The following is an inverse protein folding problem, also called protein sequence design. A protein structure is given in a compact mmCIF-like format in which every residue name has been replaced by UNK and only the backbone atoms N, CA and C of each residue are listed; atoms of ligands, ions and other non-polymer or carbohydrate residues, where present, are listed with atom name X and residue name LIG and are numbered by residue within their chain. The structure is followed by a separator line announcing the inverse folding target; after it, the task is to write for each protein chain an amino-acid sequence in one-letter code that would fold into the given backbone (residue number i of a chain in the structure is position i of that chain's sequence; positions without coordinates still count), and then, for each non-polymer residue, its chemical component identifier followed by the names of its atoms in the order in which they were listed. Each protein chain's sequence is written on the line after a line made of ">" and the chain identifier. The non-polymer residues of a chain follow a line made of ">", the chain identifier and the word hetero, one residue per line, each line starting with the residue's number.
data_IF_457705512986
#
_entry.id   IF_457705512986
#
_cell.length_a   1.000
_cell.length_b   1.000
_cell.length_c   1.000
_cell.angle_alpha   90.00
_cell.angle_beta   90.00
_cell.angle_gamma   90.00
#
_symmetry.space_group_name_H-M   'P 1'
#
loop_
_entity.id
_entity.type
_entity.pdbx_description
1 polymer ?
#
# COMPACT_ATOMS: atom_id res chain seq x y z
N UNK A 1 27.58 7.51 19.33
CA UNK A 1 27.69 6.44 17.71
C UNK A 1 27.02 6.59 16.56
N UNK A 2 27.03 6.19 14.98
CA UNK A 2 26.51 6.52 14.22
C UNK A 2 25.80 5.93 14.06
N UNK A 3 25.82 3.93 14.47
CA UNK A 3 24.80 3.10 14.19
C UNK A 3 24.93 2.21 15.02
N UNK A 4 23.96 1.41 15.44
CA UNK A 4 23.93 0.52 16.31
C UNK A 4 23.02 -0.44 15.82
N UNK A 5 23.22 -1.60 16.00
CA UNK A 5 22.32 -2.71 15.50
C UNK A 5 21.47 -2.59 16.51
N UNK A 6 19.83 -2.86 16.48
CA UNK A 6 18.85 -3.31 17.01
C UNK A 6 18.88 -5.08 17.76
N UNK A 7 19.42 -5.23 17.06
CA UNK A 7 19.27 -6.73 17.66
C UNK A 7 20.17 -7.33 18.11
N UNK A 8 19.35 -7.53 19.54
CA UNK A 8 19.96 -7.32 20.79
C UNK A 8 20.57 -6.06 22.04
N UNK A 9 19.91 -5.43 21.24
CA UNK A 9 20.19 -3.80 21.66
C UNK A 9 19.09 -3.47 21.49
N UNK A 10 18.83 -1.64 22.38
CA UNK A 10 17.47 -1.05 21.59
C UNK A 10 18.33 0.60 21.76
N UNK A 11 17.35 1.18 21.23
CA UNK A 11 17.79 2.51 21.09
C UNK A 11 16.30 3.11 21.36
N UNK A 12 16.22 4.53 21.91
CA UNK A 12 15.08 4.72 21.80
C UNK A 12 14.20 5.67 21.11
N UNK A 13 14.63 5.97 19.96
CA UNK A 13 14.49 6.50 18.91
C UNK A 13 13.38 5.49 18.29
N UNK A 14 13.95 4.00 17.98
CA UNK A 14 12.63 3.17 18.03
C UNK A 14 11.89 2.84 18.64
N UNK A 15 11.76 2.75 20.54
CA UNK A 15 10.83 2.65 21.09
C UNK A 15 10.19 3.60 21.34
N UNK A 16 10.59 4.68 20.90
CA UNK A 16 9.42 6.11 20.53
C UNK A 16 8.63 6.15 19.95
N UNK A 17 9.15 5.91 18.53
CA UNK A 17 8.35 5.23 17.37
C UNK A 17 7.52 4.31 17.24
N UNK A 18 7.93 3.02 17.48
CA UNK A 18 7.10 1.90 17.96
C UNK A 18 5.36 2.41 18.95
N UNK A 19 5.98 2.90 19.90
CA UNK A 19 5.08 3.21 21.18
C UNK A 19 4.22 4.74 20.14
N UNK A 20 4.38 5.81 19.39
CA UNK A 20 3.72 6.36 18.80
C UNK A 20 2.85 5.77 17.62
N UNK A 21 3.38 4.66 17.15
CA UNK A 21 2.62 3.95 16.19
C UNK A 21 1.69 3.54 16.50
N UNK A 22 2.05 2.33 18.00
CA UNK A 22 0.80 1.52 18.68
C UNK A 22 -0.41 2.50 19.04
N UNK A 23 0.18 4.12 19.58
CA UNK A 23 -1.22 4.63 19.94
C UNK A 23 -1.65 5.42 19.06
N UNK A 24 -1.77 5.13 17.39
CA UNK A 24 -2.87 5.18 16.62
C UNK A 24 -3.92 4.60 16.13
N UNK A 25 -3.61 3.50 16.68
CA UNK A 25 -4.73 2.27 17.10
C UNK A 25 -5.30 2.17 18.73
N UNK A 26 -6.62 1.53 18.49
CA UNK A 26 -7.04 1.30 19.68
C UNK A 26 -6.42 0.31 20.45
N UNK A 27 -6.33 0.47 22.14
CA UNK A 27 -5.67 -0.31 22.84
C UNK A 27 -5.76 -1.44 22.71
N UNK A 28 -4.83 -2.23 22.72
CA UNK A 28 -5.04 -4.06 22.75
C UNK A 28 -4.97 -4.43 21.48
N UNK A 29 -4.82 -3.77 20.80
CA UNK A 29 -5.04 -4.30 18.95
C UNK A 29 -3.50 -4.13 18.47
N UNK A 30 -2.79 -3.68 17.94
CA UNK A 30 -1.60 -3.45 17.08
C UNK A 30 -0.62 -2.93 17.70
N UNK A 31 0.09 -3.87 18.68
CA UNK A 31 0.86 -3.64 20.13
C UNK A 31 2.20 -3.62 19.81
N UNK A 32 2.82 -4.24 18.75
CA UNK A 32 4.13 -4.26 18.47
C UNK A 32 4.65 -4.62 17.24
N UNK A 33 5.78 -3.53 17.31
CA UNK A 33 6.48 -3.14 16.00
C UNK A 33 7.62 -3.66 15.68
N UNK A 34 7.66 -4.35 14.17
CA UNK A 34 8.95 -4.99 13.65
C UNK A 34 9.30 -4.08 12.84
N UNK A 35 11.04 -3.21 12.95
CA UNK A 35 11.46 -2.66 12.00
C UNK A 35 12.33 -3.30 10.86
N UNK A 36 11.92 -2.59 9.58
CA UNK A 36 12.57 -2.92 8.39
C UNK A 36 13.25 -1.78 7.62
N UNK A 37 13.55 -1.90 6.36
CA UNK A 37 13.67 -0.71 5.66
C UNK A 37 13.07 -0.21 4.49
N UNK A 38 12.44 -1.36 3.82
CA UNK A 38 11.39 -0.62 2.46
C UNK A 38 9.81 -1.48 2.69
N UNK A 39 9.47 -1.75 2.01
CA UNK A 39 7.49 -1.90 2.18
C UNK A 39 7.83 -3.26 1.74
N UNK A 40 8.50 -4.10 0.77
CA UNK A 40 9.10 -5.47 0.55
C UNK A 40 9.18 -5.99 1.41
N UNK A 41 10.12 -5.26 2.58
CA UNK A 41 10.93 -6.48 3.94
C UNK A 41 9.74 -5.55 4.73
N UNK A 42 8.76 -5.28 5.37
CA UNK A 42 7.87 -5.48 5.98
C UNK A 42 6.75 -6.64 5.87
N UNK A 43 6.64 -6.30 4.09
CA UNK A 43 5.89 -7.48 4.05
C UNK A 43 6.23 -8.69 4.32
N UNK A 44 7.74 -9.01 4.01
CA UNK A 44 8.03 -10.66 4.23
C UNK A 44 8.27 -10.39 5.43
N UNK A 45 8.23 -9.58 6.66
CA UNK A 45 8.30 -9.61 7.72
C UNK A 45 7.08 -9.96 8.41
N UNK A 46 6.40 -9.67 7.59
CA UNK A 46 4.64 -10.49 8.08
C UNK A 46 4.61 -11.98 8.02
N UNK A 47 4.74 -12.14 6.60
CA UNK A 47 4.76 -13.81 6.03
C UNK A 47 5.67 -14.49 6.72
N UNK A 48 6.89 -13.95 7.33
CA UNK A 48 7.36 -15.04 7.83
C UNK A 48 7.16 -15.25 9.64
N UNK A 49 6.82 -13.86 9.98
CA UNK A 49 6.09 -14.21 11.44
C UNK A 49 4.98 -15.05 11.07
N UNK A 50 3.81 -14.61 10.10
CA UNK A 50 2.84 -15.60 10.22
C UNK A 50 2.84 -16.94 10.44
N UNK A 51 4.03 -17.61 9.22
CA UNK A 51 4.76 -19.01 8.39
C UNK A 51 5.07 -19.46 10.12
N UNK A 52 5.90 -18.79 10.96
CA UNK A 52 6.25 -18.82 12.12
C UNK A 52 5.15 -19.25 13.13
N UNK A 53 4.26 -18.26 13.56
CA UNK A 53 3.19 -18.10 14.94
C UNK A 53 2.22 -19.45 14.31
N UNK A 54 2.03 -19.81 13.04
CA UNK A 54 1.15 -21.22 12.95
C UNK A 54 1.72 -22.47 13.03
N UNK A 55 2.89 -22.43 12.82
CA UNK A 55 4.18 -23.55 13.59
C UNK A 55 3.90 -23.43 15.12
N UNK A 56 4.05 -22.68 15.33
CA UNK A 56 4.11 -22.76 17.23
C UNK A 56 2.62 -22.73 17.62
N UNK A 57 1.95 -22.59 17.24
CA UNK A 57 0.27 -22.44 17.70
C UNK A 57 -0.03 -23.85 17.38
N UNK A 58 1.18 -24.63 16.94
CA UNK A 58 0.67 -26.46 16.38
C UNK A 58 -0.48 -26.00 15.06
N UNK A 59 -0.51 -25.29 14.20
CA UNK A 59 -1.07 -25.29 13.08
C UNK A 59 -0.27 -25.26 11.46
N UNK A 60 1.13 -25.96 11.84
CA UNK A 60 2.07 -26.16 11.11
C UNK A 60 1.48 -26.79 9.21
N UNK A 61 0.05 -27.07 9.30
CA UNK A 61 -0.48 -27.15 8.06
C UNK A 61 -0.85 -26.06 7.17
N UNK A 62 -0.85 -24.69 7.93
CA UNK A 62 -1.20 -23.54 7.18
C UNK A 62 -0.83 -23.06 6.81
N UNK A 63 -0.38 -23.03 5.55
CA UNK A 63 1.51 -22.46 4.95
C UNK A 63 0.75 -21.78 3.62
N UNK A 64 -0.41 -21.77 3.24
CA UNK A 64 -0.67 -21.06 2.15
C UNK A 64 -1.32 -19.43 2.34
N UNK A 65 -1.05 -18.77 0.94
CA UNK A 65 -1.71 -17.14 1.41
C UNK A 65 -2.66 -17.11 0.38
N UNK A 66 -3.15 -16.27 0.96
CA UNK A 66 -4.13 -15.87 -0.42
C UNK A 66 -4.21 -14.27 -0.44
N UNK A 67 -3.84 -14.06 -1.62
CA UNK A 67 -3.90 -12.53 -2.62
C UNK A 67 -4.49 -12.01 -3.10
N UNK A 68 -4.57 -10.82 -3.86
CA UNK A 68 -5.77 -10.74 -4.75
C UNK A 68 -5.43 -10.31 -6.50
N UNK A 69 -5.88 -10.76 -7.92
CA UNK A 69 -5.60 -10.77 -8.73
C UNK A 69 -4.84 -9.16 -9.00
N UNK A 70 -3.77 -8.79 -9.95
CA UNK A 70 -3.29 -7.68 -10.03
C UNK A 70 -2.95 -6.73 -9.06
N UNK A 71 -2.79 -7.49 -7.57
CA UNK A 71 -1.87 -6.97 -6.51
C UNK A 71 -0.83 -6.41 -6.69
N UNK A 72 0.04 -5.57 -5.97
CA UNK A 72 1.95 -5.49 -6.30
C UNK A 72 1.83 -5.58 -4.56
N UNK A 73 3.01 -6.05 -3.87
CA UNK A 73 3.17 -6.05 -2.58
C UNK A 73 5.07 -6.03 -2.56
N UNK A 74 5.44 -5.25 -3.56
CA UNK A 74 6.89 -5.61 -3.32
C UNK A 74 7.66 -6.62 -4.73
N UNK A 75 9.03 -6.54 -4.46
CA UNK A 75 9.59 -7.05 -5.46
C UNK A 75 10.86 -8.53 -5.07
N UNK A 76 10.55 -8.17 -3.30
CA UNK A 76 11.46 -9.22 -2.89
C UNK A 76 10.87 -10.82 -3.06
N UNK A 77 11.34 -11.93 -3.40
CA UNK A 77 10.83 -12.99 -3.68
C UNK A 77 9.49 -13.37 -3.27
N UNK A 78 9.58 -13.20 -1.55
CA UNK A 78 8.05 -13.70 -0.80
C UNK A 78 7.13 -12.86 -1.35
N UNK A 79 7.59 -11.21 -1.00
CA UNK A 79 6.44 -10.45 -1.63
C UNK A 79 5.80 -10.54 -2.89
N UNK A 80 7.07 -10.66 -3.91
CA UNK A 80 6.87 -10.67 -5.44
C UNK A 80 5.67 -11.77 -5.86
N UNK A 81 5.91 -12.78 -4.77
CA UNK A 81 4.99 -14.28 -4.83
C UNK A 81 3.35 -13.81 -4.57
N UNK A 82 3.30 -12.95 -4.17
CA UNK A 82 1.63 -12.39 -3.64
C UNK A 82 1.67 -11.70 -4.22
N UNK A 83 2.31 -11.18 -5.66
CA UNK A 83 1.69 -9.98 -6.26
C UNK A 83 0.99 -10.73 -7.41
N UNK A 84 0.00 -9.89 -8.09
CA UNK A 84 -1.18 -10.10 -9.07
C UNK A 84 -0.58 -9.67 -10.16
N UNK A 85 0.57 -9.17 -10.30
CA UNK A 85 0.48 -8.99 -11.87
C UNK A 85 1.86 -9.64 -12.57
N UNK A 86 1.40 -10.05 -13.55
CA UNK A 86 2.03 -11.69 -13.65
C UNK A 86 3.33 -11.17 -14.37
N UNK A 87 3.82 -9.92 -15.22
CA UNK A 87 4.63 -9.30 -15.97
C UNK A 87 5.62 -9.23 -15.06
N UNK A 88 5.63 -8.47 -13.36
CA UNK A 88 6.62 -8.79 -12.50
C UNK A 88 7.12 -9.47 -12.14
N UNK A 89 6.55 -10.87 -11.91
CA UNK A 89 6.51 -11.52 -11.20
C UNK A 89 7.16 -13.45 -12.31
N UNK A 90 6.08 -13.24 -12.88
CA UNK A 90 6.36 -14.77 -14.34
C UNK A 90 7.98 -15.01 -14.21
N UNK A 91 9.20 -14.28 -14.21
CA UNK A 91 10.26 -15.33 -14.24
C UNK A 91 10.78 -15.55 -13.10
N UNK A 92 10.83 -15.53 -12.28
CA UNK A 92 10.64 -15.58 -10.88
C UNK A 92 9.66 -16.83 -10.20
N UNK A 93 8.44 -16.88 -10.64
CA UNK A 93 7.26 -17.93 -10.16
C UNK A 93 7.66 -19.14 -9.68
N UNK A 94 8.70 -19.92 -10.18
CA UNK A 94 9.08 -21.30 -10.29
C UNK A 94 10.12 -21.06 -8.82
N UNK A 95 10.55 -20.28 -8.38
CA UNK A 95 11.03 -19.98 -6.93
C UNK A 95 10.23 -18.77 -5.77
N UNK A 96 9.34 -18.82 -6.09
CA UNK A 96 8.54 -18.00 -4.88
C UNK A 96 7.29 -19.62 -3.91
N UNK A 97 6.61 -19.40 -3.54
CA UNK A 97 5.78 -20.23 -2.46
C UNK A 97 4.49 -20.24 -3.26
N UNK A 98 3.52 -21.12 -2.87
CA UNK A 98 2.09 -21.31 -3.29
C UNK A 98 1.28 -20.03 -2.94
N UNK A 99 0.61 -19.39 -3.86
CA UNK A 99 -0.72 -18.36 -3.20
C UNK A 99 -1.80 -18.39 -4.21
N UNK A 100 -3.04 -18.63 -3.70
CA UNK A 100 -3.56 -18.43 -4.49
C UNK A 100 -4.08 -17.15 -4.70
N UNK A 101 -4.56 -16.28 -6.00
CA UNK A 101 -4.75 -15.51 -6.35
C UNK A 101 -6.37 -15.33 -5.97
N UNK A 102 -7.19 -14.10 -6.41
CA UNK A 102 -8.65 -14.20 -6.29
C UNK A 102 -8.63 -13.14 -7.45
N UNK A 103 -10.13 -12.63 -7.57
CA UNK A 103 -10.51 -11.51 -8.12
C UNK A 103 -11.09 -10.63 -8.15
N UNK A 104 -11.81 -11.15 -6.67
CA UNK A 104 -12.74 -10.43 -5.97
C UNK A 104 -12.62 -11.54 -4.46
N UNK A 105 -13.80 -10.41 -3.74
CA UNK A 105 -14.29 -11.43 -2.20
C UNK A 105 -14.87 -12.76 -2.42
N UNK A 106 -16.35 -12.29 -3.77
CA UNK A 106 -16.89 -12.98 -3.91
C UNK A 106 -16.63 -14.37 -4.13
N UNK A 107 -15.01 -14.80 -4.57
CA UNK A 107 -14.56 -16.01 -4.60
C UNK A 107 -13.87 -16.74 -3.54
N UNK A 108 -13.99 -16.09 -2.17
CA UNK A 108 -13.49 -16.53 -0.48
C UNK A 108 -14.92 -17.15 -0.40
N UNK A 109 -16.14 -17.34 -1.01
CA UNK A 109 -17.05 -17.77 -0.67
C UNK A 109 -17.19 -19.07 -1.20
N UNK A 110 -16.36 -19.20 -2.39
CA UNK A 110 -16.38 -20.67 -3.24
C UNK A 110 -14.75 -21.42 -3.25
N UNK A 111 -14.34 -21.33 -2.16
CA UNK A 111 -12.74 -21.72 -1.38
C UNK A 111 -13.55 -23.04 -1.01
N UNK A 112 -12.98 -24.42 -1.20
CA UNK A 112 -13.29 -25.07 -0.31
C UNK A 112 -12.66 -25.77 1.19
N UNK A 113 -13.46 -26.25 1.81
CA UNK A 113 -13.27 -26.45 3.50
C UNK A 113 -11.36 -26.57 3.08
N UNK A 114 -10.73 -27.66 2.97
CA UNK A 114 -9.56 -27.94 2.43
C UNK A 114 -8.39 -26.90 2.26
N UNK A 115 -9.05 -26.17 1.48
CA UNK A 115 -8.29 -24.98 1.17
C UNK A 115 -7.97 -23.85 1.82
N UNK A 116 -9.10 -23.69 2.66
CA UNK A 116 -9.57 -22.62 3.75
C UNK A 116 -8.53 -23.48 5.05
N UNK A 117 -9.17 -24.58 5.21
CA UNK A 117 -7.53 -25.29 6.61
C UNK A 117 -6.40 -24.97 6.43
N UNK A 118 -5.80 -24.68 4.78
CA UNK A 118 -4.39 -24.87 4.66
C UNK A 118 -4.13 -23.17 4.73
N UNK A 119 -4.75 -22.27 4.53
CA UNK A 119 -4.35 -21.19 5.12
C UNK A 119 -3.84 -20.42 5.85
N UNK A 120 -2.60 -19.67 5.74
CA UNK A 120 -2.36 -19.13 7.18
C UNK A 120 -3.21 -17.29 7.14
N UNK A 121 -3.11 -16.89 5.86
CA UNK A 121 -3.25 -15.02 5.91
C UNK A 121 -3.79 -14.76 4.64
N UNK A 122 -4.55 -13.93 4.36
CA UNK A 122 -5.32 -13.14 3.16
C UNK A 122 -4.46 -11.85 3.45
N UNK A 123 -3.87 -11.34 2.23
CA UNK A 123 -3.00 -10.09 1.93
C UNK A 123 -3.85 -9.41 1.43
N UNK A 124 -4.01 -7.79 1.43
CA UNK A 124 -4.70 -6.88 0.63
C UNK A 124 -4.26 -5.35 0.33
N UNK A 125 -4.28 -4.91 -0.42
CA UNK A 125 -3.90 -3.35 -0.80
C UNK A 125 -5.12 -2.40 0.26
N UNK A 126 -5.43 -2.31 1.11
CA UNK A 126 -6.70 -1.67 1.60
C UNK A 126 -7.34 -0.78 0.77
N UNK A 127 -8.67 -0.68 0.48
CA UNK A 127 -9.20 0.23 -0.23
C UNK A 127 -9.07 0.68 -1.50
N UNK A 128 -7.77 0.45 -1.94
CA UNK A 128 -6.59 0.77 -3.75
C UNK A 128 -5.90 -0.15 -3.97
N UNK A 129 -6.08 -0.43 -5.15
CA UNK A 129 -4.68 -1.29 -5.57
C UNK A 129 -3.63 -0.49 -6.32
N UNK A 130 -2.62 -0.57 -6.60
CA UNK A 130 -1.76 0.96 -6.85
C UNK A 130 -1.42 0.54 -8.36
N UNK A 131 -0.72 -0.65 -8.59
CA UNK A 131 -0.39 -0.64 -9.73
C UNK A 131 -1.15 -1.22 -10.50
N UNK A 132 -2.68 -1.61 -10.21
CA UNK A 132 -3.25 -1.81 -10.96
C UNK A 132 -4.05 -0.29 -11.20
N UNK A 133 -3.61 0.24 -11.75
CA UNK A 133 -3.99 1.33 -12.51
C UNK A 133 -4.88 2.17 -11.65
N UNK A 134 -4.62 2.33 -10.46
CA UNK A 134 -5.61 3.42 -8.96
C UNK A 134 -6.54 2.48 -9.12
N UNK A 135 -6.97 1.15 -9.09
CA UNK A 135 -8.28 1.01 -8.87
C UNK A 135 -8.79 0.35 -7.52
N UNK A 136 -9.68 1.33 -7.21
CA UNK A 136 -10.25 1.22 -5.77
C UNK A 136 -10.89 0.38 -5.78
N UNK A 137 -11.08 0.07 -4.55
CA UNK A 137 -12.13 -1.84 -4.50
C UNK A 137 -13.59 -1.20 -3.85
N UNK A 138 -14.98 -1.82 -4.11
CA UNK A 138 -16.28 -1.77 -3.73
C UNK A 138 -16.32 -1.34 -2.13
N UNK A 139 -16.85 -0.39 -2.02
CA UNK A 139 -17.59 -0.02 -0.53
C UNK A 139 -17.78 -0.98 0.70
N UNK A 140 -17.33 -0.89 1.60
CA UNK A 140 -17.73 -2.22 2.86
C UNK A 140 -17.02 -3.55 2.22
N UNK A 141 -15.60 -3.74 1.07
CA UNK A 141 -15.05 -5.01 1.25
C UNK A 141 -13.99 -5.42 1.97
N UNK A 142 -13.15 -4.25 2.43
CA UNK A 142 -12.77 -4.66 3.78
C UNK A 142 -12.77 -5.26 5.01
N UNK A 143 -14.16 -4.50 5.10
CA UNK A 143 -15.11 -4.82 6.51
C UNK A 143 -15.06 -6.30 6.06
N UNK A 144 -16.13 -7.00 4.92
CA UNK A 144 -16.55 -8.36 4.90
C UNK A 144 -15.30 -9.35 4.76
N UNK A 145 -14.20 -8.47 4.38
CA UNK A 145 -12.94 -9.76 3.93
C UNK A 145 -12.61 -9.79 5.59
N UNK A 146 -12.71 -9.01 6.38
CA UNK A 146 -12.25 -9.07 8.13
C UNK A 146 -13.24 -10.00 8.70
N UNK A 147 -14.22 -9.59 8.53
CA UNK A 147 -15.18 -10.66 8.95
C UNK A 147 -15.26 -12.35 8.46
N UNK A 148 -14.96 -12.56 7.10
CA UNK A 148 -14.47 -13.72 6.55
C UNK A 148 -13.45 -14.23 7.46
N UNK A 149 -11.82 -14.00 7.46
CA UNK A 149 -10.62 -14.35 8.18
C UNK A 149 -11.19 -14.42 10.04
N UNK A 150 -11.97 -13.82 10.20
CA UNK A 150 -12.48 -14.13 11.96
C UNK A 150 -13.27 -15.35 11.64
N UNK A 151 -14.31 -15.70 11.22
CA UNK A 151 -14.91 -17.17 10.44
C UNK A 151 -14.22 -18.00 10.48
N UNK A 152 -12.75 -17.31 9.66
CA UNK A 152 -12.37 -19.22 9.02
C UNK A 152 -10.69 -19.02 9.83
N UNK A 153 -10.88 -18.23 10.84
CA UNK A 153 -9.29 -18.15 11.87
C UNK A 153 -8.12 -18.12 10.32
N UNK A 154 -8.08 -17.31 10.25
CA UNK A 154 -7.37 -16.51 8.58
C UNK A 154 -6.85 -15.46 9.03
N UNK A 155 -5.54 -14.95 9.13
CA UNK A 155 -5.29 -13.97 9.34
C UNK A 155 -5.12 -12.99 8.64
N UNK A 156 -5.22 -11.54 8.49
CA UNK A 156 -5.46 -10.28 7.87
C UNK A 156 -4.38 -9.42 8.07
N UNK A 157 -3.66 -9.30 6.82
CA UNK A 157 -2.28 -8.73 6.58
C UNK A 157 -2.90 -7.58 5.63
N UNK A 158 -2.67 -6.76 6.43
CA UNK A 158 -3.19 -5.21 5.50
C UNK A 158 -1.68 -4.40 4.68
N UNK A 159 -1.37 -4.19 3.75
CA UNK A 159 -0.48 -3.56 2.89
C UNK A 159 -0.73 -2.10 3.10
N UNK A 160 -0.56 -1.08 4.09
CA UNK A 160 -0.37 0.28 3.92
C UNK A 160 0.53 1.23 3.66
N UNK A 161 1.51 0.25 2.59
CA UNK A 161 2.47 0.99 2.39
C UNK A 161 2.80 2.21 1.53
N UNK A 162 1.48 2.18 0.66
CA UNK A 162 0.49 3.15 -0.25
C UNK A 162 -0.12 4.24 0.07
N UNK A 163 -0.86 2.71 0.93
CA UNK A 163 -2.03 4.02 1.28
C UNK A 163 -2.11 4.34 2.73
N UNK A 164 -1.17 3.93 3.60
CA UNK A 164 -1.27 4.76 5.01
C UNK A 164 -0.42 6.26 5.04
N UNK A 165 -0.41 6.69 6.27
CA UNK A 165 -0.25 8.45 6.27
C UNK A 165 -1.04 9.37 5.82
N UNK A 166 -2.10 9.33 5.73
CA UNK A 166 -2.96 10.23 5.47
C UNK A 166 -3.70 9.95 3.51
N UNK A 167 -3.14 9.39 2.90
CA UNK A 167 -2.85 9.34 1.83
C UNK A 167 -4.76 9.22 0.91
N UNK A 168 -5.19 8.31 1.86
CA UNK A 168 -6.53 8.16 1.65
C UNK A 168 -7.67 9.31 2.28
N UNK A 169 -7.35 10.21 3.10
CA UNK A 169 -7.58 10.93 3.87
C UNK A 169 -8.10 10.67 5.12
N UNK A 170 -7.72 9.79 5.57
CA UNK A 170 -7.21 9.00 7.42
C UNK A 170 -5.97 8.55 7.43
N UNK A 171 -5.35 8.43 8.35
CA UNK A 171 -4.25 8.02 9.25
C UNK A 171 -4.03 6.93 8.19
N UNK A 172 -4.77 5.71 8.40
CA UNK A 172 -4.50 4.67 7.72
C UNK A 172 -6.27 4.21 7.40
N UNK A 173 -5.73 3.44 5.81
CA UNK A 173 -6.88 3.31 5.01
C UNK A 173 -8.07 2.16 5.80
N UNK A 174 -7.67 1.38 6.68
CA UNK A 174 -8.37 0.55 7.36
C UNK A 174 -9.18 1.43 8.19
N UNK A 175 -9.06 2.10 9.03
CA UNK A 175 -9.69 3.45 9.33
C UNK A 175 -11.03 3.97 8.93
N UNK A 176 -11.32 3.81 7.72
CA UNK A 176 -12.36 4.15 7.03
C UNK A 176 -13.22 2.79 6.97
N UNK A 177 -13.02 1.76 7.40
CA UNK A 177 -14.13 0.84 7.52
C UNK A 177 -14.02 0.23 8.70
N UNK A 178 -13.71 0.75 10.02
CA UNK A 178 -13.22 0.43 11.09
C UNK A 178 -12.00 -0.93 11.12
N UNK A 179 -11.31 -1.41 10.35
CA UNK A 179 -11.04 -2.76 10.55
C UNK A 179 -9.78 -2.66 11.46
N UNK A 180 -9.28 -3.83 12.06
CA UNK A 180 -7.91 -3.79 12.41
C UNK A 180 -7.33 -5.25 11.91
N UNK A 181 -6.63 -5.21 11.63
CA UNK A 181 -5.69 -6.35 10.79
C UNK A 181 -5.10 -6.67 12.13
N UNK A 182 -4.56 -8.17 11.58
CA UNK A 182 -3.52 -9.41 12.71
C UNK A 182 -2.07 -8.83 12.12
N UNK A 183 -1.88 -7.96 11.01
CA UNK A 183 -0.50 -7.57 10.84
C UNK A 183 -0.99 -6.32 9.82
N UNK A 184 -0.12 -5.00 9.80
CA UNK A 184 -0.62 -4.08 9.17
C UNK A 184 1.25 -3.60 8.81
N UNK A 185 1.32 -3.76 7.74
CA UNK A 185 3.05 -3.53 6.75
C UNK A 185 2.97 -1.50 6.04
N UNK A 186 3.50 -1.22 6.76
CA UNK A 186 4.18 0.29 6.55
C UNK A 186 5.23 0.70 6.43
N UNK A 187 5.55 1.52 5.03
CA UNK A 187 6.51 2.39 4.80
C UNK A 187 6.83 3.69 4.11
N UNK A 188 6.95 3.89 3.38
CA UNK A 188 6.83 5.36 2.11
C UNK A 188 6.78 5.94 2.89
N UNK A 189 5.76 7.08 3.17
CA UNK A 189 4.89 8.27 4.58
C UNK A 189 5.20 7.61 5.60
N UNK A 190 5.89 6.72 6.26
CA UNK A 190 6.35 6.60 7.71
C UNK A 190 7.55 7.54 8.11
N UNK A 191 8.40 7.38 6.85
CA UNK A 191 9.74 8.61 7.30
C UNK A 191 9.11 10.13 6.42
N UNK A 192 8.22 10.30 6.06
CA UNK A 192 7.95 11.63 4.99
C UNK A 192 8.67 11.48 3.84
N UNK A 193 8.99 10.08 3.20
CA UNK A 193 10.06 9.99 2.83
C UNK A 193 11.53 10.35 2.35
N UNK A 194 12.15 10.93 3.31
CA UNK A 194 13.74 11.25 3.74
C UNK A 194 14.38 10.20 4.05
N UNK A 195 14.06 9.00 4.31
CA UNK A 195 14.80 7.89 5.06
C UNK A 195 14.09 6.43 4.56
N UNK A 196 14.93 5.73 3.90
CA UNK A 196 14.45 4.03 4.25
C UNK A 196 14.02 3.88 5.49
N UNK A 197 12.86 3.10 5.68
CA UNK A 197 12.42 2.69 6.80
C UNK A 197 11.14 1.86 6.86
N UNK A 198 10.92 0.82 7.39
CA UNK A 198 9.62 0.11 7.13
C UNK A 198 8.96 -0.10 8.52
N UNK A 199 7.44 -0.49 8.61
CA UNK A 199 7.20 -1.08 9.84
C UNK A 199 6.49 -2.27 10.16
N UNK A 200 6.55 -3.31 10.30
CA UNK A 200 5.37 -4.64 10.52
C UNK A 200 4.67 -4.50 11.44
N UNK A 201 3.25 -3.74 11.98
CA UNK A 201 2.75 -3.70 13.46
C UNK A 201 1.91 -4.91 13.33
N UNK A 202 1.83 -5.53 14.42
CA UNK A 202 1.29 -7.22 14.97
C UNK A 202 0.61 -6.72 15.95
N UNK A 203 -0.71 -7.80 16.63
CA UNK A 203 -1.28 -7.70 17.68
C UNK A 203 -0.53 -8.49 19.08
N UNK A 204 -1.27 -8.60 20.14
CA UNK A 204 -0.43 -8.97 21.01
C UNK A 204 -0.22 -10.42 20.95
N UNK A 205 -1.22 -11.13 20.73
CA UNK A 205 -1.37 -12.47 20.83
C UNK A 205 -0.48 -12.71 19.98
N UNK A 206 -0.20 -12.45 18.71
CA UNK A 206 1.11 -13.01 17.59
C UNK A 206 2.12 -13.03 18.17
N UNK A 207 2.64 -11.74 18.70
CA UNK A 207 4.25 -11.40 19.50
C UNK A 207 4.24 -12.59 20.72
N UNK A 208 2.86 -12.93 21.66
CA UNK A 208 3.01 -13.97 22.65
C UNK A 208 3.56 -15.01 22.35
N UNK A 209 3.58 -15.22 21.02
CA UNK A 209 3.69 -16.95 20.70
C UNK A 209 5.19 -17.04 20.57
N UNK A 210 5.82 -16.02 20.42
CA UNK A 210 7.42 -15.96 20.34
C UNK A 210 8.09 -15.65 21.27
N UNK A 211 7.68 -15.53 22.88
CA UNK A 211 8.05 -15.51 23.98
C UNK A 211 8.28 -17.27 24.28
N UNK A 212 9.45 -17.08 25.34
CA UNK A 212 10.03 -18.63 25.77
C UNK A 212 11.14 -18.87 25.45
N UNK A 213 11.82 -19.89 25.05
CA UNK A 213 12.73 -20.51 24.65
C UNK A 213 13.61 -20.09 23.36
N UNK A 214 14.96 -20.51 23.32
CA UNK A 214 15.48 -19.80 21.64
C UNK A 214 14.71 -20.63 20.93
N UNK A 215 14.17 -21.69 20.58
CA UNK A 215 12.98 -22.34 19.75
C UNK A 215 11.99 -21.51 19.42
N UNK A 216 11.51 -20.66 20.46
CA UNK A 216 10.57 -19.51 19.73
C UNK A 216 10.76 -18.19 19.05
N UNK A 217 11.91 -17.90 19.30
CA UNK A 217 12.29 -16.63 18.54
C UNK A 217 12.31 -16.61 17.29
N UNK A 218 12.26 -15.26 17.21
CA UNK A 218 11.90 -14.56 15.64
C UNK A 218 13.26 -14.17 15.04
N UNK A 219 13.95 -15.35 14.50
CA UNK A 219 15.58 -15.07 13.41
C UNK A 219 15.34 -14.26 12.79
N UNK A 220 15.10 -12.71 12.67
CA UNK A 220 14.69 -12.29 11.19
C UNK A 220 15.33 -10.64 11.82
N UNK A 221 16.41 -10.02 10.83
CA UNK A 221 16.73 -8.70 10.92
C UNK A 221 17.78 -8.59 10.18
N UNK A 222 18.34 -7.21 10.09
CA UNK A 222 19.29 -7.18 9.28
C UNK A 222 20.12 -5.79 10.07
N UNK A 223 21.54 -5.16 9.43
CA UNK A 223 22.53 -4.77 10.15
C UNK A 223 21.72 -3.52 10.47
N UNK A 224 20.39 -2.53 9.38
CA UNK A 224 19.93 -1.43 9.79
C UNK A 224 18.56 -1.78 10.46
N UNK A 225 18.05 -2.88 11.27
CA UNK A 225 16.84 -2.67 11.98
C UNK A 225 16.80 -1.92 12.44
N UNK A 226 15.63 -1.05 12.81
CA UNK A 226 15.29 0.40 13.51
C UNK A 226 16.21 0.63 13.99
N UNK A 227 17.34 1.29 12.29
CA UNK A 227 18.02 2.40 12.47
C UNK A 227 17.74 3.81 13.18
N UNK A 228 18.85 4.76 14.34
CA UNK A 228 18.16 5.96 14.68
C UNK A 228 18.06 6.96 13.86
N UNK A 229 18.49 6.75 12.79
CA UNK A 229 17.94 8.02 11.32
C UNK A 229 16.44 8.05 10.78
N UNK A 230 16.35 6.38 10.29
CA UNK A 230 15.20 6.39 10.06
C UNK A 230 14.16 6.55 10.94
N UNK A 231 13.92 5.75 12.23
CA UNK A 231 13.41 6.42 13.39
C UNK A 231 13.20 7.50 13.66
N UNK A 232 14.34 8.28 13.67
CA UNK A 232 14.14 9.81 13.73
C UNK A 232 13.35 10.68 12.87
N UNK A 233 13.38 10.40 11.46
CA UNK A 233 12.83 10.82 10.06
C UNK A 233 10.66 10.46 10.60
N UNK A 234 10.65 8.93 10.88
CA UNK A 234 9.77 8.43 11.31
C UNK A 234 9.22 9.35 12.23
N UNK A 235 9.68 9.23 13.66
CA UNK A 235 9.34 10.93 14.72
C UNK A 235 8.52 11.93 14.02
N UNK A 236 9.39 12.66 12.85
CA UNK A 236 9.57 13.92 12.99
C UNK A 236 7.92 14.13 12.03
N UNK A 237 8.13 12.96 11.06
CA UNK A 237 7.13 12.57 10.14
C UNK A 237 5.21 13.07 10.92
N UNK A 238 5.58 11.97 12.12
CA UNK A 238 4.29 11.92 13.05
C UNK A 238 4.20 13.50 13.77
N UNK A 239 4.90 14.09 13.87
CA UNK A 239 5.28 15.17 14.35
C UNK A 239 4.53 16.45 13.56
N UNK A 240 5.10 16.48 12.35
CA UNK A 240 4.33 17.03 11.33
C UNK A 240 2.99 17.26 10.98
N UNK A 241 2.55 16.01 11.10
CA UNK A 241 0.98 15.30 11.61
C UNK A 241 0.41 15.94 12.37
N UNK A 242 0.94 15.91 13.46
CA UNK A 242 0.20 16.69 14.79
C UNK A 242 0.51 18.25 14.49
N UNK A 243 1.38 18.81 14.70
CA UNK A 243 1.53 19.94 14.59
C UNK A 243 0.81 20.90 13.50
N UNK A 244 0.89 20.30 12.09
CA UNK A 244 0.29 20.73 10.95
C UNK A 244 -1.26 20.82 10.62
N UNK A 245 -1.62 19.96 11.36
CA UNK A 245 -3.08 19.22 11.93
C UNK A 245 -2.75 18.81 10.35
N UNK A 246 -2.05 18.09 9.85
CA UNK A 246 -2.57 17.92 8.08
C UNK A 246 -4.06 16.77 7.95
N UNK A 247 -4.09 15.98 9.06
CA UNK A 247 -5.20 15.19 8.55
C UNK A 247 -6.61 16.31 8.55
N UNK A 248 -6.71 17.00 8.74
CA UNK A 248 -7.87 18.31 9.22
C UNK A 248 -8.49 19.24 7.66
N UNK A 249 -7.06 19.07 7.45
CA UNK A 249 -7.26 20.10 5.95
C UNK A 249 -7.39 18.90 4.96
N UNK A 250 -7.34 17.92 4.89
CA UNK A 250 -7.33 16.96 3.64
C UNK A 250 -8.83 16.61 2.92
N UNK A 251 -9.75 16.83 3.77
CA UNK A 251 -10.85 16.54 2.89
C UNK A 251 -11.43 17.47 2.44
N UNK A 252 -10.98 18.93 2.75
CA UNK A 252 -11.56 20.16 1.61
C UNK A 252 -10.28 20.00 0.38
N UNK A 253 -9.24 19.48 0.21
CA UNK A 253 -7.75 19.35 -0.86
C UNK A 253 -8.57 17.76 -1.39
N UNK A 254 -9.24 16.95 -0.69
CA UNK A 254 -9.51 15.78 -1.57
C UNK A 254 -11.10 16.50 -2.59
N UNK A 255 -11.82 17.28 -2.14
CA UNK A 255 -13.06 17.58 -2.60
C UNK A 255 -12.67 18.25 -3.83
N UNK A 256 -11.57 19.23 -3.64
CA UNK A 256 -11.32 20.30 -4.63
C UNK A 256 -10.60 19.58 -5.79
N UNK A 257 -9.53 18.21 -4.92
CA UNK A 257 -8.54 17.22 -6.44
C UNK A 257 -9.87 16.70 -7.05
N UNK A 258 -10.86 16.32 -6.54
CA UNK A 258 -12.10 15.51 -6.90
C UNK A 258 -12.90 16.68 -8.14
N UNK A 259 -13.07 18.11 -7.94
CA UNK A 259 -13.78 18.82 -8.93
C UNK A 259 -13.11 19.00 -10.12
N UNK A 260 -11.24 19.16 -9.42
CA UNK A 260 -10.49 19.40 -10.67
C UNK A 260 -10.05 18.27 -11.59
N UNK A 261 -10.35 17.25 -11.03
CA UNK A 261 -10.24 15.85 -12.11
C UNK A 261 -11.67 15.28 -13.04
N UNK A 262 -12.68 15.77 -11.96
CA UNK A 262 -14.20 15.80 -12.86
C UNK A 262 -14.00 16.94 -13.92
N UNK A 263 -13.83 18.20 -13.94
CA UNK A 263 -13.51 18.90 -14.94
C UNK A 263 -12.31 17.91 -16.19
N UNK A 264 -11.37 17.88 -15.93
CA UNK A 264 -10.34 17.38 -16.87
C UNK A 264 -11.02 16.45 -17.27
N UNK A 265 -12.13 15.46 -16.76
CA UNK A 265 -12.68 14.39 -17.62
C UNK A 265 -13.47 14.82 -18.49
N UNK A 266 -14.29 15.85 -18.29
CA UNK A 266 -15.15 16.31 -19.06
C UNK A 266 -14.70 17.59 -19.99
N UNK A 267 -13.45 17.90 -19.73
CA UNK A 267 -13.06 18.66 -20.67
C UNK A 267 -11.85 18.02 -22.41
N UNK A 268 -11.93 16.81 -21.70
CA UNK A 268 -10.65 16.20 -22.26
C UNK A 268 -11.25 14.38 -23.23
N UNK A 269 -11.68 14.58 -24.26
CA UNK A 269 -12.10 13.41 -25.08
C UNK A 269 -11.44 12.28 -25.10
N UNK A 270 -9.96 12.42 -24.82
CA UNK A 270 -9.28 10.88 -24.29
C UNK A 270 -8.85 10.36 -22.83
N UNK A 271 -9.77 10.80 -22.08
CA UNK A 271 -9.88 10.50 -20.65
C UNK A 271 -11.08 9.92 -20.75
N UNK A 272 -10.88 8.11 -20.75
CA UNK A 272 -12.13 7.32 -20.47
C UNK A 272 -12.49 7.22 -19.07
N UNK A 273 -11.80 7.52 -17.68
CA UNK A 273 -12.08 7.23 -16.79
C UNK A 273 -11.08 7.97 -15.51
N UNK A 274 -11.90 8.39 -14.56
CA UNK A 274 -10.74 8.85 -13.69
C UNK A 274 -11.73 7.77 -12.29
N UNK A 275 -10.52 7.52 -11.74
CA UNK A 275 -10.89 7.10 -10.28
C UNK A 275 -9.60 7.41 -9.20
N UNK A 276 -10.39 7.97 -8.31
CA UNK A 276 -10.20 8.39 -7.43
C UNK A 276 -9.71 7.47 -5.43
N UNK A 277 -9.12 7.62 -4.69
CA UNK A 277 -9.28 7.24 -3.55
C UNK A 277 -8.09 8.04 -2.26
N UNK A 278 -8.85 9.49 -1.92
CA UNK A 278 -8.42 10.66 -1.37
C UNK A 278 -7.34 11.11 -2.10
N UNK A 279 -6.12 11.64 -1.47
CA UNK A 279 -4.85 11.92 -2.65
C UNK A 279 -4.38 11.05 -3.23
N UNK A 280 -4.99 10.17 -3.98
CA UNK A 280 -4.69 9.14 -4.85
C UNK A 280 -5.51 9.13 -6.32
N UNK A 281 -5.30 9.18 -7.32
CA UNK A 281 -5.95 9.02 -8.31
C UNK A 281 -5.50 8.21 -9.88
N UNK A 282 -6.02 7.99 -10.47
CA UNK A 282 -5.50 7.58 -11.91
C UNK A 282 -5.94 8.08 -13.09
N UNK A 283 -6.20 8.50 -13.86
CA UNK A 283 -6.89 9.25 -15.15
C UNK A 283 -6.69 7.99 -16.70
N UNK A 284 -7.13 7.08 -16.37
CA UNK A 284 -7.26 6.52 -17.71
C UNK A 284 -7.53 7.04 -19.45
N UNK A 285 -6.37 6.82 -19.94
CA UNK A 285 -6.34 7.34 -21.20
C UNK A 285 -6.94 6.26 -22.56
N UNK A 286 -7.70 6.81 -23.09
CA UNK A 286 -7.96 5.95 -24.64
C UNK A 286 -8.32 6.70 -25.41
N UNK A 287 -8.57 5.80 -26.96
CA UNK A 287 -8.84 6.88 -28.23
C UNK A 287 -10.58 7.64 -27.56
N UNK A 288 -10.35 8.93 -29.13
CA UNK A 288 -12.13 9.19 -28.52
C UNK A 288 -13.25 8.10 -28.70
N UNK A 289 -12.97 7.11 -29.28
CA UNK A 289 -14.26 6.01 -29.76
C UNK A 289 -14.31 5.13 -28.78
N UNK A 290 -13.34 5.16 -26.94
CA UNK A 290 -13.21 4.51 -26.75
C UNK A 290 -12.46 3.13 -25.96
N UNK A 291 -12.10 2.84 -27.29
CA UNK A 291 -11.12 1.97 -27.33
C UNK A 291 -9.63 2.52 -26.69
N UNK A 292 -8.91 1.11 -26.28
CA UNK A 292 -7.75 1.16 -25.66
C UNK A 292 -6.90 1.14 -27.17
N UNK A 293 -5.46 2.18 -26.75
CA UNK A 293 -4.83 2.44 -27.80
C UNK A 293 -3.67 1.21 -27.48
N UNK A 294 -2.85 1.27 -28.66
CA UNK A 294 -2.21 0.06 -29.42
C UNK A 294 -0.81 0.28 -28.09
N UNK A 295 -0.75 -0.78 -27.38
CA UNK A 295 0.30 -0.72 -26.11
C UNK A 295 1.45 -0.39 -26.48
N UNK A 296 1.76 -0.63 -27.80
CA UNK A 296 3.36 0.03 -28.32
C UNK A 296 3.39 1.44 -28.53
N UNK A 297 1.97 1.75 -28.33
CA UNK A 297 2.05 3.32 -28.52
C UNK A 297 2.77 3.60 -27.47
N UNK A 298 2.12 3.49 -26.16
CA UNK A 298 2.55 4.18 -24.83
C UNK A 298 2.40 4.99 -25.08
N UNK A 299 1.16 6.25 -24.92
CA UNK A 299 0.92 6.89 -24.97
C UNK A 299 0.12 7.47 -23.53
N UNK A 300 0.69 6.65 -22.76
CA UNK A 300 0.54 7.29 -21.04
C UNK A 300 1.89 7.66 -20.33
N UNK A 301 2.99 7.35 -20.96
CA UNK A 301 4.43 7.97 -20.68
C UNK A 301 4.41 9.18 -22.23
N UNK A 302 4.15 9.40 -23.36
CA UNK A 302 4.06 10.03 -24.23
C UNK A 302 3.68 11.18 -23.21
N UNK A 303 2.46 11.38 -22.80
CA UNK A 303 1.48 12.51 -22.31
C UNK A 303 2.48 12.75 -21.35
N UNK A 304 2.61 12.27 -20.38
CA UNK A 304 3.66 12.00 -18.86
C UNK A 304 4.86 12.99 -19.42
N UNK A 305 5.12 13.01 -20.54
CA UNK A 305 6.54 14.06 -20.61
C UNK A 305 6.36 14.94 -21.27
N UNK A 306 5.06 15.34 -22.01
CA UNK A 306 4.56 16.40 -22.55
C UNK A 306 4.28 17.58 -21.21
N UNK A 307 3.49 16.08 -20.08
CA UNK A 307 2.75 17.20 -18.80
C UNK A 307 4.28 18.24 -18.55
N UNK A 308 5.72 17.54 -18.56
CA UNK A 308 6.72 18.68 -18.48
C UNK A 308 6.85 19.76 -18.62
N UNK A 309 6.39 20.03 -19.82
CA UNK A 309 6.53 21.69 -20.67
C UNK A 309 5.37 22.33 -19.89
N UNK A 310 4.36 21.51 -19.21
CA UNK A 310 3.15 22.63 -18.17
C UNK A 310 3.50 22.50 -16.73
N UNK A 311 5.21 21.68 -16.26
CA UNK A 311 5.37 21.80 -15.04
C UNK A 311 4.99 20.89 -14.15
N UNK A 312 4.12 19.99 -14.63
CA UNK A 312 4.25 18.75 -13.88
C UNK A 312 4.90 17.37 -14.19
N UNK A 313 5.23 16.70 -13.05
CA UNK A 313 6.25 15.50 -12.73
C UNK A 313 5.08 14.24 -12.39
N UNK A 314 4.83 13.40 -13.59
CA UNK A 314 3.95 12.09 -13.46
C UNK A 314 4.97 11.10 -14.05
N UNK A 315 4.06 9.81 -13.86
CA UNK A 315 4.29 8.82 -14.93
C UNK A 315 3.27 8.10 -14.59
N UNK A 316 3.08 7.52 -15.60
CA UNK A 316 1.94 6.28 -16.01
C UNK A 316 2.22 5.10 -15.27
N UNK A 317 0.95 4.10 -15.15
CA UNK A 317 0.55 2.68 -15.71
C UNK A 317 0.24 2.50 -16.25
N UNK A 318 1.04 1.73 -17.80
CA UNK A 318 0.45 1.94 -19.01
C UNK A 318 -0.25 3.16 -19.11
N UNK A 319 -1.60 3.31 -19.65
CA UNK A 319 -2.08 4.46 -20.55
C UNK A 319 -2.94 5.03 -19.28
N UNK A 320 -2.67 4.67 -18.43
CA UNK A 320 -3.24 5.52 -16.94
C UNK A 320 -1.97 6.75 -16.43
N UNK A 321 -2.43 7.89 -16.18
CA UNK A 321 -1.70 9.23 -15.18
C UNK A 321 -1.87 9.11 -14.07
N UNK A 322 -1.25 8.88 -13.26
CA UNK A 322 -0.97 8.75 -11.83
C UNK A 322 -0.87 10.08 -11.12
N UNK A 323 -1.72 10.47 -10.16
CA UNK A 323 -1.99 11.60 -9.80
C UNK A 323 -1.75 11.25 -7.97
N UNK A 324 -0.51 11.75 -7.61
CA UNK A 324 -0.03 11.31 -6.24
C UNK A 324 0.63 12.43 -5.74
N UNK A 325 0.07 13.70 -5.80
CA UNK A 325 1.05 14.87 -4.96
C UNK A 325 1.40 14.69 -3.35
N UNK A 326 2.39 15.42 -3.15
CA UNK A 326 2.11 15.53 -1.67
C UNK A 326 1.02 16.07 -1.03
N UNK A 327 1.11 15.49 0.74
CA UNK A 327 -0.22 15.97 1.17
C UNK A 327 -0.06 17.31 1.27
N UNK A 328 0.87 18.08 1.50
CA UNK A 328 1.07 19.71 1.74
C UNK A 328 0.94 20.22 0.43
N UNK A 329 0.42 19.90 -0.75
CA UNK A 329 0.21 20.70 -1.99
C UNK A 329 -1.25 21.85 -1.07
N UNK A 330 -0.68 22.60 -2.30
CA UNK A 330 -1.52 23.87 -2.13
C UNK A 330 -3.06 23.85 -3.08
N UNK A 331 -4.24 24.52 -2.55
CA UNK A 331 -5.02 24.02 -3.58
C UNK A 331 -4.54 24.63 -5.33
N UNK A 332 -4.20 25.93 -5.20
CA UNK A 332 -3.54 26.51 -6.54
C UNK A 332 -2.63 26.09 -7.24
N UNK A 333 -1.79 25.08 -6.74
CA UNK A 333 -0.75 23.68 -7.07
C UNK A 333 -1.86 22.44 -7.45
N UNK A 334 -3.04 21.83 -6.70
CA UNK A 334 -4.00 21.13 -7.63
C UNK A 334 -4.44 21.92 -8.60
N UNK A 335 -4.88 22.79 -8.97
CA UNK A 335 -5.59 22.99 -10.40
C UNK A 335 -4.17 23.29 -10.81
N UNK A 336 -3.08 24.16 -10.87
CA UNK A 336 -1.65 23.98 -12.10
C UNK A 336 -1.66 22.34 -11.78
N UNK A 337 -1.61 21.49 -11.35
CA UNK A 337 -1.49 19.95 -11.50
C UNK A 337 -2.61 19.50 -12.83
N UNK A 338 -3.84 19.78 -12.46
CA UNK A 338 -4.84 19.17 -13.27
C UNK A 338 -4.76 19.75 -14.71
N UNK A 339 -4.96 21.34 -14.43
CA UNK A 339 -4.36 21.66 -15.55
C UNK A 339 -3.63 21.73 -16.51
N UNK A 340 -2.21 21.44 -16.06
CA UNK A 340 -1.11 20.80 -16.54
C UNK A 340 -1.31 19.99 -17.79
N UNK A 341 -2.29 18.69 -16.57
CA UNK A 341 -2.13 17.28 -17.49
C UNK A 341 -3.33 17.63 -18.44
N UNK A 342 -4.47 18.64 -17.89
CA UNK A 342 -5.42 18.24 -19.39
C UNK A 342 -4.90 19.14 -20.52
N UNK A 343 -3.81 20.21 -20.59
CA UNK A 343 -3.24 20.81 -21.44
C UNK A 343 -2.19 19.26 -22.37
N UNK A 344 -1.71 18.96 -21.40
CA UNK A 344 -0.81 17.67 -22.00
C UNK A 344 -1.33 16.37 -23.02
N UNK A 345 -2.85 16.01 -22.57
CA UNK A 345 -3.68 15.17 -23.00
C UNK A 345 -4.44 16.25 -23.83
N UNK A 346 -4.07 16.92 -24.26
CA UNK A 346 -4.76 17.78 -25.70
C UNK A 346 -3.49 18.21 -26.62
N UNK A 347 -2.71 18.44 -26.52
CA UNK A 347 -1.60 18.42 -27.24
C UNK A 347 -1.44 17.30 -27.74
N UNK A 348 -1.05 16.05 -26.79
CA UNK A 348 -1.13 14.56 -27.43
C UNK A 348 -2.14 14.10 -28.52
N UNK A 349 -3.38 14.74 -28.28
CA UNK A 349 -4.53 14.77 -29.39
C UNK A 349 -4.74 15.45 -30.54
N UNK A 350 -4.24 16.71 -30.57
CA UNK A 350 -3.71 17.21 -31.79
C UNK A 350 -2.75 17.02 -32.45
N UNK A 351 -1.79 16.60 -31.76
CA UNK A 351 -0.40 16.61 -32.76
C UNK A 351 -0.43 14.99 -33.14
N UNK A 352 -1.49 14.10 -32.67
CA UNK A 352 -1.64 12.14 -33.21
C UNK A 352 -2.80 12.03 -34.13
N UNK A 353 -3.61 13.31 -34.01
CA UNK A 353 -5.07 12.94 -34.60
C UNK A 353 -5.77 12.22 -33.84
N UNK A 354 -5.88 11.86 -32.77
CA UNK A 354 -5.95 10.51 -31.45
C UNK A 354 -7.74 10.94 -30.99
#
# INVERSE_FOLDING_TARGET
>A
VAHTSYLGFANPRASELASRLSALFPPRTLERVFFSDDGSTAVECALKMEIQYRIQVGQAERVHFLAFDLSYHGDTLGAASLGGVGEFFEPFRKFGFPVKHLGGIEELEQLDDETIKKTAAVIIEPLVQGVNQIRPWPKGMLAKLRMWCDQHDVHLILDEVMTGFGRTGKMFACQHEDVIPDYLCLAKGLSGGYMPLAATMVRGEIYNAFLGGADKAFYYGHSYTANQLGCAAGLASLDVFEQEHTLDYLPEKIGYLTQQLEQLADDEALVHEVRQCGMIAGIELRRSDGRAFDGNLRVGEMVSVMARDYQVLTRPIMDTLVVMPPLSISMDEIKTLCGGLASAIRDYRVTHDA
#
